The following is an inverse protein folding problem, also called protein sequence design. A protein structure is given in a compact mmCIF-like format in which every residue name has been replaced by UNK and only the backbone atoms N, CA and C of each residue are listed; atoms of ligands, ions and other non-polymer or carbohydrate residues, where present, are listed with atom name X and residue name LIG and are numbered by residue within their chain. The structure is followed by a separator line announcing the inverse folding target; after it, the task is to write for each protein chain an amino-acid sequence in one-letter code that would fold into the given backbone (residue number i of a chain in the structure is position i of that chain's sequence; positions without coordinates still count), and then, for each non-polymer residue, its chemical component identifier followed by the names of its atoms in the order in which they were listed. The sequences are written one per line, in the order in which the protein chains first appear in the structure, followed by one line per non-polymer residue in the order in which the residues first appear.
data_IF_019305291403
#
_entry.id   IF_019305291403
#
_cell.length_a   1.000
_cell.length_b   1.000
_cell.length_c   1.000
_cell.angle_alpha   90.00
_cell.angle_beta   90.00
_cell.angle_gamma   90.00
#
_symmetry.space_group_name_H-M   'P 1'
#
loop_
_entity.id
_entity.type
_entity.pdbx_description
1 polymer ?
#
# COMPACT_ATOMS: atom_id res chain seq x y z
N UNK A 1 -10.48 7.44 -0.69
CA UNK A 1 -9.12 7.78 -0.95
C UNK A 1 -10.28 7.08 -2.47
N UNK A 2 -9.91 8.39 -3.69
CA UNK A 2 -11.18 8.16 -5.06
C UNK A 2 -10.34 6.81 -5.62
N UNK A 3 -9.46 6.84 -5.68
CA UNK A 3 -8.90 5.54 -6.86
C UNK A 3 -8.84 4.41 -5.96
N UNK A 4 -9.02 4.07 -5.16
CA UNK A 4 -9.22 2.55 -4.09
C UNK A 4 -10.63 2.45 -4.29
N UNK A 5 -11.58 3.60 -3.48
CA UNK A 5 -13.14 3.55 -3.28
C UNK A 5 -14.27 3.47 -4.33
N UNK A 6 -13.67 4.78 -5.27
CA UNK A 6 -14.51 5.21 -6.70
C UNK A 6 -14.48 4.51 -7.67
N UNK A 7 -13.07 4.81 -8.44
CA UNK A 7 -12.41 4.28 -9.81
C UNK A 7 -12.27 2.65 -9.58
N UNK A 8 -11.70 2.00 -9.12
CA UNK A 8 -11.22 0.65 -9.02
C UNK A 8 -12.09 0.31 -8.07
N UNK A 9 -12.76 0.65 -6.93
CA UNK A 9 -13.66 -0.42 -6.37
C UNK A 9 -13.54 -1.47 -5.97
N UNK A 10 -12.15 -1.14 -4.72
CA UNK A 10 -11.71 -2.41 -3.76
C UNK A 10 -12.48 -3.23 -3.07
N UNK A 11 -12.56 -4.34 -3.32
CA UNK A 11 -12.95 -5.91 -3.04
C UNK A 11 -12.10 -6.36 -1.64
N UNK A 12 -12.59 -6.45 -0.75
CA UNK A 12 -11.92 -7.07 0.56
C UNK A 12 -11.61 -8.43 0.08
N UNK A 13 -10.02 -9.30 0.41
CA UNK A 13 -9.59 -9.72 -0.23
C UNK A 13 -8.97 -10.09 -1.12
N UNK A 14 -9.24 -8.73 -1.94
CA UNK A 14 -8.07 -8.32 -2.99
C UNK A 14 -6.92 -7.94 -3.35
N UNK A 15 -5.81 -8.47 -3.65
CA UNK A 15 -4.43 -8.07 -3.36
C UNK A 15 -4.26 -6.64 -4.49
N UNK A 16 -3.43 -5.60 -3.90
CA UNK A 16 -3.46 -4.26 -3.81
C UNK A 16 -1.72 -4.11 -3.80
N UNK A 17 -1.35 -3.07 -4.85
CA UNK A 17 -0.02 -2.71 -5.21
C UNK A 17 0.14 -1.09 -5.23
N UNK A 18 0.74 -0.99 -4.33
CA UNK A 18 1.29 0.43 -3.89
C UNK A 18 2.34 0.94 -4.56
N UNK A 19 2.83 1.73 -5.29
CA UNK A 19 3.95 2.20 -5.87
C UNK A 19 4.42 3.46 -5.25
N UNK A 20 5.38 3.40 -4.75
CA UNK A 20 5.79 5.00 -3.93
C UNK A 20 5.75 5.02 -2.54
N UNK A 21 6.37 5.35 -1.62
CA UNK A 21 6.52 5.26 -0.27
C UNK A 21 6.24 6.91 0.30
N UNK A 22 5.58 7.27 -0.35
CA UNK A 22 5.18 9.08 -0.44
C UNK A 22 4.20 9.75 0.87
N UNK A 23 3.56 9.92 1.08
CA UNK A 23 2.88 10.63 2.04
C UNK A 23 1.58 10.05 1.53
N UNK A 24 0.55 9.67 0.47
CA UNK A 24 -0.25 9.51 -0.15
C UNK A 24 -0.29 7.91 -0.38
N UNK A 25 1.10 7.26 -0.37
CA UNK A 25 1.49 6.28 -0.59
C UNK A 25 1.34 5.51 0.25
N UNK A 26 1.51 6.24 1.53
CA UNK A 26 1.60 5.89 2.76
C UNK A 26 -0.06 5.74 3.31
N UNK A 27 -0.45 6.52 3.06
CA UNK A 27 -1.95 6.99 3.25
C UNK A 27 -2.72 5.36 2.42
N UNK A 28 -2.70 5.52 1.70
CA UNK A 28 -2.75 4.30 0.87
C UNK A 28 -2.73 2.77 0.96
N UNK A 29 -1.64 2.71 1.55
CA UNK A 29 -1.38 1.36 2.56
C UNK A 29 -2.49 1.23 3.13
N UNK A 30 -2.48 2.53 4.73
CA UNK A 30 -3.53 2.08 5.30
C UNK A 30 -4.75 2.04 5.07
N UNK A 31 -5.47 3.03 3.96
CA UNK A 31 -6.55 2.83 3.55
C UNK A 31 -6.35 1.53 3.36
N UNK A 32 -5.76 0.71 1.96
CA UNK A 32 -6.38 -0.12 1.21
C UNK A 32 -6.68 -1.49 2.33
N UNK A 33 -5.48 -1.60 3.56
CA UNK A 33 -5.38 -2.38 4.06
C UNK A 33 -7.03 -2.37 4.99
N UNK A 34 -7.31 -1.75 5.70
CA UNK A 34 -8.77 -0.98 6.46
C UNK A 34 -9.36 -1.45 5.39
N UNK A 35 -9.79 -1.71 4.48
CA UNK A 35 -10.69 -1.96 3.23
C UNK A 35 -10.73 -3.13 3.55
N UNK A 36 -9.95 -4.54 3.81
CA UNK A 36 -9.56 -5.31 4.06
C UNK A 36 -8.86 -6.48 2.20
N UNK A 37 -8.43 -5.44 2.07
CA UNK A 37 -7.33 -5.83 0.88
C UNK A 37 -6.31 -6.99 1.28
N UNK A 38 -5.92 -8.09 0.39
CA UNK A 38 -4.81 -8.72 1.35
C UNK A 38 -4.49 -9.89 0.25
N UNK A 39 -2.81 -9.57 -0.52
CA UNK A 39 -2.24 -8.56 0.25
C UNK A 39 -1.67 -7.17 -0.28
N UNK A 40 -1.82 -6.46 0.79
CA UNK A 40 -0.91 -5.22 0.88
C UNK A 40 0.33 -4.78 0.68
N UNK A 41 1.08 -4.66 -1.31
CA UNK A 41 2.30 -4.72 -1.56
C UNK A 41 2.77 -3.37 -1.64
N UNK A 42 3.65 -2.67 -0.42
CA UNK A 42 4.38 -1.52 -1.05
C UNK A 42 5.97 -1.35 -1.61
N UNK A 43 5.63 -0.88 -2.89
CA UNK A 43 7.15 -0.72 -3.56
C UNK A 43 7.52 0.74 -3.44
N UNK A 44 9.11 0.80 -3.32
CA UNK A 44 9.66 1.88 -3.32
C UNK A 44 11.30 1.92 -3.34
N UNK A 45 11.37 3.00 -2.94
CA UNK A 45 13.50 3.25 -2.80
C UNK A 45 14.06 3.57 -1.35
N UNK A 46 13.09 3.86 -0.72
CA UNK A 46 13.56 4.52 0.74
C UNK A 46 13.30 3.61 2.16
N UNK A 47 14.30 3.19 2.19
CA UNK A 47 13.80 1.68 3.19
C UNK A 47 12.76 2.54 4.12
N UNK A 48 13.82 3.31 4.58
CA UNK A 48 13.14 4.11 5.72
C UNK A 48 11.33 3.80 6.14
N UNK A 49 10.76 4.34 5.00
CA UNK A 49 9.89 4.76 4.09
C UNK A 49 8.80 3.21 4.33
N UNK A 50 9.63 2.70 3.63
CA UNK A 50 8.60 1.07 3.43
C UNK A 50 8.23 0.36 4.56
N UNK A 51 9.55 0.96 5.55
CA UNK A 51 9.16 0.63 7.27
C UNK A 51 8.42 1.07 7.98
N UNK A 52 8.03 2.15 7.21
CA UNK A 52 7.17 2.90 8.24
C UNK A 52 5.40 2.23 7.11
N UNK A 53 5.42 2.27 6.04
CA UNK A 53 4.20 1.29 5.45
C UNK A 53 4.06 -0.20 6.06
N UNK A 54 5.10 -0.93 6.04
CA UNK A 54 4.94 -2.29 6.74
C UNK A 54 4.05 -1.98 8.27
N UNK A 55 4.30 -0.97 9.00
CA UNK A 55 3.43 -0.21 10.32
C UNK A 55 1.96 0.01 9.60
N UNK A 56 1.76 0.65 8.81
CA UNK A 56 0.59 0.87 8.38
C UNK A 56 -0.52 -0.25 7.72
N UNK A 57 0.35 -1.33 7.30
CA UNK A 57 -0.43 -2.75 7.02
C UNK A 57 0.00 -3.05 5.52
N UNK A 58 0.92 -2.42 5.20
CA UNK A 58 1.61 -3.27 4.21
C UNK A 58 2.17 -4.92 4.50
N UNK A 59 1.75 -5.47 3.90
CA UNK A 59 2.03 -7.25 3.94
C UNK A 59 3.35 -7.56 3.59
N UNK A 60 3.69 -6.94 2.53
CA UNK A 60 5.13 -7.09 1.55
C UNK A 60 4.88 -5.53 1.32
N UNK A 61 6.60 -5.54 1.59
CA UNK A 61 7.79 -4.85 0.99
C UNK A 61 9.06 -4.47 -0.28
N UNK A 62 8.70 -3.54 -0.86
CA UNK A 62 9.77 -4.08 -2.06
C UNK A 62 10.72 -3.41 -2.10
N UNK A 63 12.04 -2.90 -1.81
CA UNK A 63 12.57 -2.17 -2.81
C UNK A 63 12.87 -2.07 -3.77
N UNK A 64 12.97 -1.21 -5.24
CA UNK A 64 12.74 -1.33 -6.10
C UNK A 64 14.33 -1.31 -6.49
N UNK A 65 15.93 -0.96 -5.43
CA UNK A 65 16.60 -0.74 -5.70
C UNK A 65 17.44 -1.97 -5.43
N UNK A 66 17.08 -3.12 -5.04
CA UNK A 66 17.39 -4.55 -4.52
C UNK A 66 16.46 -5.74 -4.95
#
# INVERSE_FOLDING_TARGET
MYGLTELGGLVAGESVVVIGPGPIGLLAVAVAKSLGASPVILIGTRENRLKIGQKLGADIILNAKR
#
